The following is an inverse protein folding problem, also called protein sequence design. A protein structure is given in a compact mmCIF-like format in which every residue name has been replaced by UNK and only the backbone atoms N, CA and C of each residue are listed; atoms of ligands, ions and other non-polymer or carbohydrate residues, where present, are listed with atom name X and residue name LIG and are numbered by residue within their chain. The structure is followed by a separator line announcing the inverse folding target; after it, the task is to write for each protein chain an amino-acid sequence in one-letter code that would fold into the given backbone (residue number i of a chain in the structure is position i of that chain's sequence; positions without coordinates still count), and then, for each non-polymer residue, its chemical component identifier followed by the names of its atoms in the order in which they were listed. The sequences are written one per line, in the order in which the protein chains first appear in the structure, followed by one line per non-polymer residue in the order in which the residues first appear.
data_IF_744287519636
#
_entry.id   IF_744287519636
#
_cell.length_a   1.000
_cell.length_b   1.000
_cell.length_c   1.000
_cell.angle_alpha   90.00
_cell.angle_beta   90.00
_cell.angle_gamma   90.00
#
_symmetry.space_group_name_H-M   'P 1'
#
loop_
_entity.id
_entity.type
_entity.pdbx_description
1 polymer ?
#
# COMPACT_ATOMS: atom_id res chain seq x y z
N UNK A 1 -2.25 -15.05 -19.68
CA UNK A 1 -1.67 -13.80 -18.62
C UNK A 1 -1.89 -12.50 -18.53
N UNK A 2 -2.87 -12.03 -18.18
CA UNK A 2 -3.13 -10.36 -18.32
C UNK A 2 -1.79 -9.53 -17.66
N UNK A 3 -1.16 -8.76 -18.46
CA UNK A 3 -0.64 -7.73 -18.32
C UNK A 3 -0.88 -6.36 -16.77
N UNK A 4 -0.01 -6.91 -16.15
CA UNK A 4 -0.23 -5.95 -14.78
C UNK A 4 0.19 -4.23 -14.66
N UNK A 5 -0.67 -3.06 -15.20
CA UNK A 5 -0.06 -2.14 -14.79
C UNK A 5 0.69 -1.64 -13.55
N UNK A 6 1.86 -1.26 -13.13
CA UNK A 6 2.26 -0.40 -12.26
C UNK A 6 2.61 0.67 -12.22
N UNK A 7 1.72 1.53 -11.58
CA UNK A 7 2.02 3.20 -10.80
C UNK A 7 3.13 3.25 -9.74
N UNK A 8 4.53 3.31 -9.58
CA UNK A 8 4.97 3.01 -9.07
C UNK A 8 5.90 4.68 -8.99
N UNK A 9 7.11 4.04 -8.25
CA UNK A 9 8.02 5.26 -7.83
C UNK A 9 7.65 6.05 -6.84
N UNK A 10 6.58 5.68 -5.87
CA UNK A 10 6.46 6.66 -4.27
C UNK A 10 6.66 5.74 -3.34
N UNK A 11 7.59 5.30 -2.97
CA UNK A 11 9.01 5.32 -3.34
C UNK A 11 9.20 4.15 -4.29
N UNK A 12 10.66 4.90 -5.10
CA UNK A 12 11.58 3.53 -5.78
C UNK A 12 11.64 2.13 -5.18
N UNK A 13 12.46 2.42 -4.20
CA UNK A 13 12.47 1.18 -2.94
C UNK A 13 11.04 -0.08 -2.97
N UNK A 14 9.70 0.21 -2.54
CA UNK A 14 8.56 -0.21 -2.64
C UNK A 14 8.03 -0.37 -4.03
N UNK A 15 8.38 -0.22 -5.00
CA UNK A 15 8.23 -0.29 -5.89
C UNK A 15 9.24 -1.46 -6.68
N UNK A 16 10.43 -1.77 -6.27
CA UNK A 16 11.30 -2.86 -6.42
C UNK A 16 10.29 -3.67 -5.89
N UNK A 17 10.24 -3.91 -4.56
CA UNK A 17 9.15 -4.47 -3.66
C UNK A 17 7.74 -5.53 -4.18
N UNK A 18 7.42 -4.49 -5.05
CA UNK A 18 6.46 -5.36 -5.96
C UNK A 18 6.59 -5.72 -6.88
N UNK A 19 7.55 -5.38 -8.04
CA UNK A 19 8.08 -5.65 -9.26
C UNK A 19 8.86 -7.40 -8.67
N UNK A 20 9.10 -7.71 -7.66
CA UNK A 20 9.76 -8.53 -6.99
C UNK A 20 8.61 -9.96 -6.55
N UNK A 21 8.05 -9.41 -5.56
CA UNK A 21 6.51 -10.04 -5.16
C UNK A 21 5.71 -10.58 -6.33
N UNK A 22 5.39 -9.64 -7.43
CA UNK A 22 4.52 -10.48 -8.40
C UNK A 22 5.38 -11.27 -9.73
N UNK A 23 6.87 -10.83 -9.77
CA UNK A 23 7.23 -12.33 -10.36
C UNK A 23 7.71 -13.25 -9.54
N UNK A 24 7.62 -13.16 -8.42
CA UNK A 24 7.74 -14.54 -7.84
C UNK A 24 6.89 -15.24 -7.43
N UNK A 25 5.29 -14.63 -7.43
CA UNK A 25 4.00 -15.05 -7.07
C UNK A 25 4.00 -16.05 -8.57
N UNK A 26 4.07 -15.03 -9.57
CA UNK A 26 3.81 -16.05 -10.85
C UNK A 26 4.57 -17.24 -11.09
N UNK A 27 5.83 -16.92 -10.80
CA UNK A 27 6.78 -18.01 -10.43
C UNK A 27 6.34 -19.71 -9.74
N UNK A 28 5.89 -19.05 -8.37
CA UNK A 28 5.50 -20.17 -7.56
C UNK A 28 4.22 -20.67 -7.82
N UNK A 29 3.29 -20.14 -9.08
CA UNK A 29 1.72 -20.45 -9.38
C UNK A 29 2.17 -21.08 -10.90
N UNK A 30 2.93 -20.91 -11.58
CA UNK A 30 3.27 -22.01 -13.00
C UNK A 30 4.67 -22.67 -13.26
N UNK A 31 5.43 -22.04 -11.76
CA UNK A 31 6.66 -22.99 -11.85
C UNK A 31 7.82 -22.54 -13.31
N UNK A 32 8.57 -22.88 -13.42
CA UNK A 32 9.90 -22.78 -14.61
C UNK A 32 10.54 -21.34 -14.25
N UNK A 33 10.33 -20.88 -15.86
CA UNK A 33 10.61 -19.50 -16.06
C UNK A 33 10.08 -18.45 -16.47
N UNK A 34 8.41 -18.47 -16.08
CA UNK A 34 7.55 -18.24 -15.50
C UNK A 34 7.86 -16.59 -14.93
N UNK A 35 7.20 -15.44 -15.45
CA UNK A 35 7.69 -14.54 -14.53
C UNK A 35 6.31 -13.23 -14.87
N UNK A 36 6.08 -12.32 -14.27
CA UNK A 36 5.10 -11.68 -14.43
C UNK A 36 4.81 -10.79 -15.88
N UNK A 37 4.09 -10.42 -16.70
CA UNK A 37 3.99 -9.31 -17.49
C UNK A 37 3.64 -8.32 -16.66
N UNK A 38 4.55 -6.93 -16.98
CA UNK A 38 4.13 -5.77 -16.04
C UNK A 38 4.72 -4.80 -16.76
N UNK A 39 3.99 -3.67 -17.06
CA UNK A 39 3.96 -2.28 -17.53
C UNK A 39 4.47 -1.35 -16.49
N UNK A 40 5.45 -0.61 -15.63
CA UNK A 40 5.98 -0.15 -14.92
C UNK A 40 6.07 1.00 -15.44
N UNK A 41 5.43 2.46 -14.72
CA UNK A 41 5.77 3.70 -14.67
C UNK A 41 6.17 3.93 -13.47
N UNK A 42 7.20 4.19 -13.56
CA UNK A 42 8.03 5.20 -12.13
C UNK A 42 8.10 5.98 -11.92
N UNK A 43 7.82 7.08 -11.24
CA UNK A 43 7.35 8.81 -11.59
C UNK A 43 8.82 9.19 -10.50
N UNK A 44 9.17 10.32 -10.24
CA UNK A 44 9.84 11.27 -9.34
C UNK A 44 9.32 11.58 -7.95
N UNK A 45 9.59 10.89 -7.34
CA UNK A 45 8.94 11.40 -5.86
C UNK A 45 8.61 12.47 -5.30
N UNK A 46 10.11 13.23 -5.77
CA UNK A 46 10.20 14.56 -4.93
C UNK A 46 9.42 15.53 -5.62
N UNK A 47 8.84 15.27 -7.06
CA UNK A 47 7.07 16.12 -8.02
C UNK A 47 5.85 15.58 -6.94
N UNK A 48 5.92 14.32 -6.56
CA UNK A 48 4.53 13.92 -5.96
C UNK A 48 4.85 14.24 -4.62
N UNK A 49 5.74 14.03 -3.72
CA UNK A 49 6.08 14.86 -2.27
C UNK A 49 5.54 16.10 -1.95
N UNK A 50 5.87 17.05 -3.01
CA UNK A 50 6.03 18.13 -3.28
C UNK A 50 4.54 18.66 -3.11
N UNK A 51 3.77 17.65 -3.98
CA UNK A 51 2.43 18.75 -4.28
C UNK A 51 1.65 17.63 -2.81
N UNK A 52 1.75 16.79 -2.91
CA UNK A 52 1.28 15.80 -1.34
C UNK A 52 1.58 17.10 0.04
N UNK A 53 2.55 17.64 0.48
CA UNK A 53 2.89 18.47 1.37
C UNK A 53 2.21 19.44 1.50
N UNK A 54 2.12 20.16 0.16
CA UNK A 54 1.33 21.79 -0.46
C UNK A 54 -0.19 21.42 -0.54
N UNK A 55 -0.71 20.06 -1.05
CA UNK A 55 -1.93 20.22 -0.68
C UNK A 55 -2.64 20.10 -1.67
N UNK A 56 -1.94 20.39 -2.85
CA UNK A 56 -2.72 20.20 -4.31
C UNK A 56 -2.91 18.52 -4.80
N UNK A 57 -3.78 18.30 -4.08
CA UNK A 57 -4.55 16.83 -4.70
C UNK A 57 -4.81 16.67 -6.37
N UNK A 58 -5.52 18.11 -6.57
CA UNK A 58 -5.89 17.94 -7.67
C UNK A 58 -5.03 18.06 -8.89
N UNK A 59 -3.49 19.08 -8.80
CA UNK A 59 -2.39 18.56 -9.20
C UNK A 59 -1.81 16.78 -9.53
N UNK A 60 -1.98 16.45 -7.97
CA UNK A 60 -1.52 14.83 -7.87
C UNK A 60 -2.41 13.98 -9.10
N UNK A 61 -3.71 14.26 -8.65
CA UNK A 61 -4.21 13.34 -9.54
C UNK A 61 -4.50 13.38 -11.45
N UNK A 62 -4.31 14.99 -11.36
CA UNK A 62 -3.74 15.39 -12.76
C UNK A 62 -2.30 14.47 -13.52
N UNK A 63 -1.45 14.44 -12.78
CA UNK A 63 -0.37 13.88 -13.06
C UNK A 63 -0.10 12.33 -12.76
N UNK A 64 -0.83 11.54 -12.11
CA UNK A 64 -0.92 10.52 -11.82
C UNK A 64 -2.43 9.77 -12.65
N UNK A 65 -3.22 10.57 -13.03
CA UNK A 65 -3.76 9.93 -14.38
C UNK A 65 -3.14 9.84 -15.54
N UNK A 66 -2.57 10.69 -15.97
CA UNK A 66 -1.58 10.67 -17.13
C UNK A 66 -0.81 9.51 -16.93
N UNK A 67 -0.03 9.69 -16.05
CA UNK A 67 0.63 8.29 -16.22
C UNK A 67 -0.21 6.85 -16.01
N UNK A 68 -1.26 6.97 -15.76
CA UNK A 68 -2.14 5.74 -15.58
C UNK A 68 -2.93 5.47 -17.37
N UNK A 69 -2.74 6.47 -17.50
CA UNK A 69 -3.43 6.47 -19.35
C UNK A 69 -2.09 6.09 -19.92
N UNK A 70 -1.05 6.28 -19.78
CA UNK A 70 0.32 5.60 -20.31
C UNK A 70 0.67 4.23 -20.12
N UNK A 71 0.67 3.92 -19.26
CA UNK A 71 -0.27 2.53 -18.76
C UNK A 71 -1.16 1.57 -19.29
N UNK A 72 -2.05 2.10 -19.89
CA UNK A 72 -3.18 1.90 -20.48
C UNK A 72 -3.05 1.55 -21.90
N UNK A 73 -2.26 2.53 -22.85
CA UNK A 73 -1.76 2.99 -23.57
C UNK A 73 -0.44 2.02 -24.42
N UNK A 74 0.24 1.58 -22.82
CA UNK A 74 1.06 0.37 -23.13
C UNK A 74 0.34 -1.32 -23.34
N UNK A 75 -0.80 -1.31 -23.04
CA UNK A 75 -1.58 -2.64 -23.09
C UNK A 75 -1.95 -3.21 -21.65
N UNK A 76 -1.51 -2.46 -20.68
CA UNK A 76 -2.12 -2.96 -19.36
C UNK A 76 -3.49 -3.67 -19.32
N UNK A 77 -3.92 -4.35 -18.89
CA UNK A 77 -4.96 -4.84 -18.69
C UNK A 77 -5.61 -4.66 -17.27
N UNK A 78 -5.29 -4.18 -16.38
CA UNK A 78 -5.68 -3.71 -15.29
C UNK A 78 -4.42 -2.64 -14.78
N UNK A 79 -4.87 -2.04 -13.39
CA UNK A 79 -3.76 -0.97 -13.30
C UNK A 79 -3.94 -1.33 -10.90
N UNK A 80 -2.58 -1.03 -10.95
CA UNK A 80 -1.97 -0.97 -9.41
C UNK A 80 -1.36 0.54 -9.27
N UNK A 81 -1.87 0.84 -7.88
CA UNK A 81 -0.77 2.30 -7.58
C UNK A 81 -0.04 1.25 -6.94
N UNK A 82 1.56 1.73 -6.81
CA UNK A 82 2.21 1.05 -5.91
C UNK A 82 2.42 1.83 -4.26
N UNK A 83 1.44 2.68 -4.20
CA UNK A 83 1.62 3.16 -2.39
C UNK A 83 -0.28 3.45 -1.84
N UNK A 84 0.37 3.44 -0.84
CA UNK A 84 -1.19 3.78 0.07
C UNK A 84 -1.92 5.14 -0.32
N UNK A 85 -1.27 6.11 0.24
CA UNK A 85 -1.11 7.17 0.38
C UNK A 85 -1.68 7.82 -1.28
N UNK A 86 -1.62 7.66 -2.30
CA UNK A 86 -2.32 8.01 -3.42
C UNK A 86 -3.47 7.35 -4.20
N UNK A 87 -3.95 6.30 -2.79
CA UNK A 87 -5.30 6.08 -3.13
C UNK A 87 -6.29 7.05 -2.57
N UNK A 88 -5.82 7.86 -2.36
CA UNK A 88 -6.67 9.01 -1.92
C UNK A 88 -7.27 10.08 -3.52
N UNK A 89 -6.86 9.80 -4.66
CA UNK A 89 -7.07 10.55 -5.84
C UNK A 89 -7.38 9.30 -6.68
N UNK A 90 -7.33 7.95 -6.00
CA UNK A 90 -7.73 6.57 -6.77
C UNK A 90 -8.95 7.17 -7.57
N UNK A 91 -9.88 7.58 -7.48
CA UNK A 91 -11.25 8.22 -8.29
C UNK A 91 -11.01 8.95 -9.42
N UNK A 92 -10.24 9.77 -9.08
CA UNK A 92 -9.94 10.66 -10.30
C UNK A 92 -9.01 9.75 -11.42
N UNK A 93 -8.06 9.37 -11.27
CA UNK A 93 -7.60 7.65 -11.75
C UNK A 93 -8.41 7.20 -12.47
N UNK A 94 -9.35 6.21 -12.07
CA UNK A 94 -10.50 5.62 -12.34
C UNK A 94 -11.08 6.02 -13.40
N UNK A 95 -11.30 7.26 -13.13
CA UNK A 95 -12.11 7.86 -14.25
C UNK A 95 -12.04 8.37 -15.85
N UNK A 96 -9.92 8.42 -15.42
CA UNK A 96 -9.09 8.81 -16.74
C UNK A 96 -8.83 7.23 -17.50
N UNK A 97 -9.00 6.47 -17.33
CA UNK A 97 -9.22 5.22 -17.80
C UNK A 97 -10.09 3.86 -17.92
N UNK A 98 -9.92 3.37 -18.91
CA UNK A 98 -10.95 2.37 -19.12
C UNK A 98 -10.99 1.00 -18.26
N UNK A 99 -9.39 1.01 -18.20
CA UNK A 99 -8.96 -0.60 -17.59
C UNK A 99 -9.49 -0.41 -15.89
N UNK A 100 -9.56 -1.32 -15.06
CA UNK A 100 -10.19 -1.45 -13.80
C UNK A 100 -8.94 -1.40 -12.97
N UNK A 101 -8.64 -0.65 -11.77
CA UNK A 101 -7.84 -0.53 -10.95
C UNK A 101 -8.16 -1.69 -9.40
N UNK A 102 -7.26 -2.31 -9.40
CA UNK A 102 -7.43 -3.04 -8.00
C UNK A 102 -6.45 -2.26 -6.79
N UNK A 103 -8.28 -2.01 -6.49
CA UNK A 103 -7.48 -1.00 -4.69
C UNK A 103 -7.00 -1.53 -3.76
N UNK A 104 -5.93 -0.74 -3.41
CA UNK A 104 -4.89 -1.93 -2.45
C UNK A 104 -5.70 -2.16 -0.98
N UNK A 105 -6.77 -0.87 -0.67
CA UNK A 105 -7.61 -1.17 0.55
C UNK A 105 -8.77 -2.28 0.07
N UNK A 106 -9.39 -2.52 -0.97
CA UNK A 106 -10.17 -3.94 -1.27
C UNK A 106 -9.41 -4.93 -1.18
N UNK A 107 -8.44 -5.41 -1.32
CA UNK A 107 -7.12 -6.33 -1.38
C UNK A 107 -7.10 -6.89 0.28
N UNK A 108 -6.62 -5.94 0.93
CA UNK A 108 -6.39 -5.95 2.52
C UNK A 108 -7.62 -6.48 3.04
N UNK A 109 -8.76 -5.60 2.87
CA UNK A 109 -10.17 -5.74 3.50
C UNK A 109 -10.88 -7.83 3.22
N UNK A 110 -10.79 -7.60 1.67
CA UNK A 110 -10.67 -9.49 1.55
C UNK A 110 -10.24 -9.92 2.24
N UNK A 111 -8.59 -9.87 2.54
CA UNK A 111 -7.83 -11.10 2.78
C UNK A 111 -8.38 -10.90 4.77
N UNK A 112 -8.47 -9.63 5.26
CA UNK A 112 -8.63 -9.67 6.69
C UNK A 112 -10.20 -10.13 6.60
N UNK A 113 -11.09 -10.36 6.07
CA UNK A 113 -12.65 -10.63 5.80
C UNK A 113 -12.17 -12.39 6.21
N UNK A 114 -11.55 -13.09 4.99
CA UNK A 114 -10.92 -14.80 4.74
C UNK A 114 -10.17 -15.11 6.42
N UNK A 115 -9.38 -14.13 6.86
CA UNK A 115 -8.58 -14.66 8.14
C UNK A 115 -10.01 -14.29 9.73
N UNK A 116 -11.10 -13.84 9.02
CA UNK A 116 -12.02 -13.44 10.28
C UNK A 116 -11.63 -12.74 10.97
N UNK A 117 -10.66 -11.46 10.71
CA UNK A 117 -10.52 -9.96 11.36
C UNK A 117 -11.67 -9.12 10.85
N UNK A 118 -12.34 -8.68 12.17
CA UNK A 118 -12.81 -7.83 12.50
C UNK A 118 -12.66 -5.97 12.55
N UNK A 119 -11.54 -6.51 13.71
CA UNK A 119 -11.29 -4.87 14.49
C UNK A 119 -9.76 -4.99 14.29
N UNK A 120 -9.26 -4.11 13.80
CA UNK A 120 -7.53 -3.98 12.50
C UNK A 120 -7.08 -2.53 13.20
N UNK A 121 -5.96 -2.81 13.95
CA UNK A 121 -4.69 -1.68 13.61
C UNK A 121 -4.33 -0.96 12.11
N UNK A 122 -4.07 0.17 12.40
CA UNK A 122 -3.75 0.98 10.94
C UNK A 122 -2.50 1.83 11.06
N UNK A 123 -1.53 1.39 10.72
CA UNK A 123 -0.33 2.57 10.28
C UNK A 123 0.04 2.72 9.83
N UNK A 124 0.38 4.16 9.04
CA UNK A 124 1.05 4.87 7.86
C UNK A 124 1.16 5.95 7.93
N UNK A 125 1.19 6.76 6.91
CA UNK A 125 1.50 8.16 6.79
C UNK A 125 0.01 8.46 7.74
N UNK A 126 0.41 9.87 7.96
CA UNK A 126 -0.67 10.75 8.52
C UNK A 126 -2.07 10.49 7.58
N UNK A 127 -1.33 10.67 6.45
CA UNK A 127 -3.25 10.83 5.60
C UNK A 127 -3.49 9.86 5.81
N UNK A 128 -2.95 8.60 5.68
CA UNK A 128 -3.65 7.15 5.55
C UNK A 128 -4.32 6.60 6.48
N UNK A 129 -3.95 7.15 7.73
CA UNK A 129 -4.48 7.26 8.96
C UNK A 129 -5.30 7.80 9.56
N UNK A 130 -5.78 8.83 8.75
CA UNK A 130 -6.52 10.03 9.59
C UNK A 130 -7.85 10.70 8.73
N UNK A 131 -7.46 10.11 7.38
CA UNK A 131 -8.15 10.62 5.86
C UNK A 131 -9.58 9.37 6.13
N UNK A 132 -10.58 9.77 5.37
CA UNK A 132 -11.60 8.54 4.70
C UNK A 132 -11.23 8.11 3.85
N UNK A 133 -10.40 8.11 3.02
CA UNK A 133 -9.78 7.66 1.50
C UNK A 133 -9.29 6.30 1.97
N UNK A 134 -8.32 6.06 2.55
CA UNK A 134 -8.30 5.12 3.24
C UNK A 134 -9.35 3.92 4.28
N UNK A 135 -8.98 4.62 5.70
CA UNK A 135 -9.98 4.25 7.02
C UNK A 135 -10.99 4.14 6.48
N UNK A 136 -11.89 4.87 5.73
CA UNK A 136 -13.51 5.43 5.53
C UNK A 136 -13.44 3.70 4.80
N UNK A 137 -12.98 3.88 3.52
CA UNK A 137 -13.42 2.82 2.61
C UNK A 137 -13.22 1.07 3.30
N UNK A 138 -12.49 0.86 4.34
CA UNK A 138 -12.61 -0.42 5.24
C UNK A 138 -13.66 -0.25 5.87
N UNK A 139 -14.32 0.87 7.21
CA UNK A 139 -15.21 0.59 7.61
C UNK A 139 -16.27 0.52 6.92
N UNK A 140 -16.82 1.42 6.20
CA UNK A 140 -18.10 1.68 5.31
C UNK A 140 -18.17 0.78 4.16
N UNK A 141 -17.12 0.08 3.30
CA UNK A 141 -17.31 -1.11 2.39
C UNK A 141 -17.17 -2.42 3.27
N UNK A 142 -16.57 -2.59 4.32
CA UNK A 142 -15.76 -3.62 4.47
C UNK A 142 -16.66 -4.13 5.91
N UNK A 143 -17.21 -2.88 6.59
CA UNK A 143 -17.36 -3.47 8.56
C UNK A 143 -16.46 -3.51 9.06
N UNK A 144 -15.03 -2.91 8.42
CA UNK A 144 -13.87 -3.29 10.05
C UNK A 144 -13.82 -2.14 10.60
N UNK A 145 -13.58 -2.45 11.71
CA UNK A 145 -13.35 -1.32 12.76
C UNK A 145 -11.78 -1.09 12.61
N UNK A 146 -11.81 -0.26 12.14
CA UNK A 146 -10.22 0.12 12.58
C UNK A 146 -9.49 1.41 13.46
N UNK A 147 -9.00 1.11 14.28
CA UNK A 147 -8.22 1.80 15.39
C UNK A 147 -6.76 2.49 14.63
N UNK A 148 -6.94 3.54 15.29
CA UNK A 148 -4.97 4.24 14.78
C UNK A 148 -4.79 4.56 15.82
N UNK A 149 -3.35 4.76 16.17
CA UNK A 149 -2.62 5.14 17.30
C UNK A 149 -3.23 6.67 17.79
N UNK A 150 -2.81 7.01 19.37
CA UNK A 150 -2.66 8.95 19.42
C UNK A 150 -1.72 9.64 17.92
N UNK A 151 -2.45 10.91 18.81
CA UNK A 151 -1.90 12.03 17.97
C UNK A 151 -0.22 11.79 18.16
N UNK A 152 0.48 11.51 19.47
CA UNK A 152 1.59 11.49 19.82
C UNK A 152 2.53 10.61 18.71
N UNK A 153 1.67 9.24 19.23
CA UNK A 153 1.94 8.03 18.43
C UNK A 153 2.06 8.21 16.49
N UNK A 154 0.78 8.95 16.14
CA UNK A 154 0.92 9.06 14.86
C UNK A 154 1.73 9.50 14.32
N UNK A 155 2.23 10.60 14.63
CA UNK A 155 3.34 11.77 14.59
C UNK A 155 4.59 10.69 14.57
N UNK A 156 4.74 10.54 15.31
CA UNK A 156 6.10 9.38 15.15
C UNK A 156 6.02 8.27 13.74
N UNK A 157 4.86 7.90 14.15
CA UNK A 157 5.00 6.93 12.95
C UNK A 157 5.06 7.79 11.42
N UNK A 158 4.49 9.02 11.28
CA UNK A 158 4.63 9.67 10.24
C UNK A 158 6.23 9.91 9.77
N UNK A 159 6.55 10.67 10.98
CA UNK A 159 8.28 10.90 10.91
C UNK A 159 8.88 10.08 10.37
N UNK A 160 9.37 8.68 11.38
CA UNK A 160 9.99 7.61 10.78
C UNK A 160 9.97 7.09 9.21
N UNK A 161 8.64 7.17 8.80
CA UNK A 161 8.33 6.56 7.63
C UNK A 161 9.40 7.84 6.47
N UNK A 162 9.08 8.80 6.33
CA UNK A 162 9.49 10.33 6.40
C UNK A 162 10.90 10.13 5.82
N UNK A 163 11.57 10.50 7.40
CA UNK A 163 12.64 10.71 7.67
C UNK A 163 14.00 9.72 7.77
N UNK A 164 13.39 8.33 7.71
CA UNK A 164 14.11 7.34 7.79
C UNK A 164 13.61 6.09 6.55
N UNK A 165 11.94 5.82 6.40
CA UNK A 165 12.07 4.69 5.86
C UNK A 165 12.48 4.96 4.28
N UNK A 166 11.70 6.33 4.15
CA UNK A 166 11.42 6.47 2.71
C UNK A 166 12.92 7.03 1.92
N UNK A 167 13.89 6.85 2.79
CA UNK A 167 15.54 7.21 2.62
C UNK A 167 16.28 5.76 2.39
N UNK A 168 15.59 4.69 3.01
CA UNK A 168 15.83 3.16 2.73
C UNK A 168 16.69 3.38 4.89
N UNK A 169 16.51 3.97 5.08
CA UNK A 169 17.63 3.84 6.87
C UNK A 169 16.46 3.39 7.68
N UNK A 170 16.89 2.14 8.27
CA UNK A 170 16.40 1.28 9.08
C UNK A 170 16.91 1.16 10.30
N UNK A 171 16.28 1.22 10.90
CA UNK A 171 16.78 1.94 12.43
C UNK A 171 16.37 0.54 13.50
N UNK A 172 17.11 0.54 14.70
CA UNK A 172 16.42 -0.38 15.48
C UNK A 172 15.71 0.00 16.31
N UNK A 173 15.94 1.29 17.09
CA UNK A 173 15.51 2.47 17.73
C UNK A 173 14.28 2.60 16.78
N UNK A 174 13.39 2.96 15.93
CA UNK A 174 12.53 3.02 15.22
C UNK A 174 11.82 1.42 14.88
N UNK A 175 12.30 0.78 15.01
CA UNK A 175 11.69 -0.73 15.24
C UNK A 175 10.96 -0.88 16.59
N UNK A 176 11.84 -0.92 17.60
CA UNK A 176 11.17 -1.00 18.88
C UNK A 176 10.45 0.04 19.21
N UNK A 177 10.41 1.72 18.69
CA UNK A 177 8.93 2.40 18.75
C UNK A 177 8.03 1.95 17.84
N UNK A 178 8.20 1.05 16.72
CA UNK A 178 6.64 0.60 16.02
C UNK A 178 6.36 -0.76 16.99
N UNK A 179 7.06 -1.50 17.51
CA UNK A 179 6.44 -2.82 18.04
C UNK A 179 5.74 -2.66 19.55
N UNK A 180 5.91 -1.11 20.01
CA UNK A 180 5.61 -0.77 21.25
C UNK A 180 4.22 -0.30 20.31
N UNK A 181 3.78 0.74 19.26
CA UNK A 181 2.74 1.30 19.24
C UNK A 181 2.00 0.20 19.04
N UNK A 182 2.67 -1.04 18.21
CA UNK A 182 1.44 -2.17 17.56
C UNK A 182 0.96 -2.87 19.03
N UNK A 183 1.60 -3.10 20.03
CA UNK A 183 1.64 -2.98 21.70
C UNK A 183 0.10 -2.32 22.11
N UNK A 184 0.51 -1.60 22.22
CA UNK A 184 -0.74 -0.17 22.45
C UNK A 184 -2.18 -0.66 21.82
N UNK A 185 -2.32 -0.97 20.42
CA UNK A 185 -3.03 -1.19 19.67
C UNK A 185 -3.70 -2.66 19.72
N UNK A 186 -2.88 -3.61 20.22
CA UNK A 186 -3.45 -4.89 20.45
C UNK A 186 -3.87 -4.86 21.68
N UNK A 187 -3.63 -4.04 22.91
CA UNK A 187 -4.15 -4.12 24.19
C UNK A 187 -5.34 -2.91 23.83
N UNK A 188 -5.47 -2.28 22.78
CA UNK A 188 -7.17 -1.61 22.59
C UNK A 188 -7.93 -2.30 21.58
N UNK A 189 -7.51 -3.63 21.70
CA UNK A 189 -7.74 -4.88 20.83
C UNK A 189 -7.97 -4.72 19.73
N UNK A 190 -7.30 -4.34 19.05
CA UNK A 190 -6.49 -4.76 17.59
C UNK A 190 -5.97 -6.47 17.16
N UNK A 191 -7.22 -7.04 16.54
CA UNK A 191 -6.89 -8.50 16.44
C UNK A 191 -5.69 -8.66 14.93
N UNK A 192 -5.19 -7.87 14.77
CA UNK A 192 -4.08 -7.39 13.75
C UNK A 192 -3.99 -6.42 13.33
N UNK A 193 -2.60 -5.97 12.91
CA UNK A 193 -2.17 -4.29 12.24
C UNK A 193 -2.01 -4.18 10.70
N UNK A 194 -2.62 -3.56 10.29
CA UNK A 194 -2.29 -2.96 8.39
C UNK A 194 -0.78 -2.25 8.89
N UNK A 195 -0.20 -3.25 7.75
CA UNK A 195 1.00 -1.99 7.56
C UNK A 195 0.92 -0.97 6.33
N UNK A 196 0.20 0.08 6.70
CA UNK A 196 -0.50 1.14 5.72
C UNK A 196 0.46 2.07 5.05
N UNK A 197 1.96 1.39 4.82
CA UNK A 197 2.93 2.08 3.94
C UNK A 197 4.14 1.05 3.79
N UNK A 198 4.10 0.99 2.55
CA UNK A 198 4.75 0.01 2.21
C UNK A 198 6.48 -0.24 2.47
N UNK A 199 6.88 0.52 3.64
CA UNK A 199 8.02 0.80 3.75
C UNK A 199 8.46 0.33 5.13
N UNK A 200 6.89 0.39 5.94
CA UNK A 200 7.02 -0.14 7.35
C UNK A 200 7.46 -1.70 7.17
N UNK A 201 6.73 -2.65 6.16
CA UNK A 201 7.40 -4.24 6.54
C UNK A 201 8.58 -4.50 6.46
N UNK A 202 9.95 -3.46 5.59
CA UNK A 202 11.13 -3.72 5.84
C UNK A 202 12.00 -3.53 7.55
N UNK A 203 11.24 -2.55 7.62
CA UNK A 203 11.56 -2.27 9.15
C UNK A 203 10.90 -3.40 10.16
N UNK A 204 9.55 -3.99 10.14
CA UNK A 204 9.04 -5.15 11.20
C UNK A 204 8.74 -6.36 10.69
N UNK A 205 8.55 -6.60 9.21
CA UNK A 205 8.47 -7.84 8.48
C UNK A 205 9.15 -9.16 9.32
N UNK A 206 10.20 -9.27 10.17
CA UNK A 206 10.84 -10.19 10.26
C UNK A 206 10.35 -10.40 12.21
N UNK A 207 10.05 -9.29 12.51
CA UNK A 207 9.78 -9.45 14.45
C UNK A 207 8.65 -9.83 14.46
N UNK A 208 8.80 -10.19 15.95
CA UNK A 208 7.33 -10.79 16.42
C UNK A 208 6.88 -9.86 17.41
N UNK A 209 5.80 -9.40 16.51
CA UNK A 209 4.50 -8.54 16.77
C UNK A 209 3.83 -9.05 17.56
N UNK A 210 3.02 -8.22 18.40
CA UNK A 210 1.96 -9.03 19.70
C UNK A 210 0.30 -9.97 18.78
N UNK A 211 0.28 -9.23 17.41
CA UNK A 211 -0.89 -9.60 16.72
C UNK A 211 -0.26 -10.05 15.36
N UNK A 212 -0.86 -10.47 14.67
CA UNK A 212 -0.80 -10.46 13.04
C UNK A 212 -0.14 -9.58 12.34
N UNK A 213 0.42 -9.25 11.62
CA UNK A 213 0.59 -7.89 10.67
C UNK A 213 0.37 -8.13 9.25
N UNK A 214 -0.21 -7.11 8.52
CA UNK A 214 -0.90 -7.42 7.49
C UNK A 214 -0.01 -6.48 5.95
N UNK A 215 0.71 -7.06 5.66
CA UNK A 215 1.63 -6.33 4.72
C UNK A 215 0.95 -5.89 3.44
N UNK A 216 0.36 -4.58 3.20
CA UNK A 216 -0.21 -4.19 1.94
C UNK A 216 0.12 -4.73 0.86
N UNK A 217 1.82 -4.30 0.48
CA UNK A 217 2.34 -4.70 -0.67
C UNK A 217 2.03 -6.00 -1.30
N UNK A 218 2.89 -6.71 0.16
CA UNK A 218 2.29 -8.42 -0.31
C UNK A 218 1.33 -8.66 -0.77
N UNK A 219 0.00 -8.53 0.30
CA UNK A 219 -0.88 -8.52 -0.17
C UNK A 219 -1.96 -8.19 -1.56
N UNK A 220 -1.66 -7.17 -2.03
CA UNK A 220 -2.38 -6.53 -3.04
C UNK A 220 -1.37 -7.03 -4.42
N UNK A 221 0.14 -7.47 -4.36
CA UNK A 221 0.69 -8.23 -5.07
C UNK A 221 0.39 -9.33 -5.57
N UNK A 222 -0.11 -9.93 -4.56
CA UNK A 222 -0.96 -11.43 -4.38
C UNK A 222 -2.25 -11.54 -5.37
N UNK A 223 -3.13 -10.59 -4.95
CA UNK A 223 -4.36 -10.02 -5.51
C UNK A 223 -4.15 -9.93 -6.89
N UNK A 224 -3.34 -9.13 -7.18
CA UNK A 224 -2.82 -8.76 -8.77
C UNK A 224 -2.70 -10.24 -9.77
N UNK A 225 -1.65 -11.18 -8.50
CA UNK A 225 -1.17 -12.47 -9.40
C UNK A 225 -2.22 -13.44 -9.65
N UNK A 226 -3.37 -13.17 -8.81
CA UNK A 226 -4.44 -14.02 -8.81
C UNK A 226 -5.23 -13.65 -10.35
N UNK A 227 -5.23 -12.11 -10.41
CA UNK A 227 -6.32 -11.12 -11.33
C UNK A 227 -5.43 -11.80 -12.64
N UNK A 228 -4.35 -11.66 -12.64
CA UNK A 228 -3.09 -11.46 -13.84
C UNK A 228 -3.85 -13.13 -14.55
N UNK A 229 -3.47 -14.18 -13.81
CA UNK A 229 -3.99 -15.40 -14.02
C UNK A 229 -5.50 -15.80 -14.55
N UNK A 230 -6.16 -15.48 -13.70
CA UNK A 230 -7.71 -15.64 -14.47
C UNK A 230 -7.88 -15.12 -15.96
#
# INVERSE_FOLDING_TARGET
MKCIGLLGGMSWESTVSYYQALNRGVRERLGGLHSARVLLSSVDFAGIERLQHSGDWPATARLLAAEARAIQAGGADFLLIGTNTMHKVAPEIEAAIDIPLLHIADATAHRLQADGVTRVGLLGTRFTMEQDFYKGRLQERFGLEVLVPDDAARERVHRIIYDELCLGDIRESSQAEYLAIMADLAQAGAQAVILGCTEIALLVGACQAAVPLYDTTAIHAEAAVTLALA
#
